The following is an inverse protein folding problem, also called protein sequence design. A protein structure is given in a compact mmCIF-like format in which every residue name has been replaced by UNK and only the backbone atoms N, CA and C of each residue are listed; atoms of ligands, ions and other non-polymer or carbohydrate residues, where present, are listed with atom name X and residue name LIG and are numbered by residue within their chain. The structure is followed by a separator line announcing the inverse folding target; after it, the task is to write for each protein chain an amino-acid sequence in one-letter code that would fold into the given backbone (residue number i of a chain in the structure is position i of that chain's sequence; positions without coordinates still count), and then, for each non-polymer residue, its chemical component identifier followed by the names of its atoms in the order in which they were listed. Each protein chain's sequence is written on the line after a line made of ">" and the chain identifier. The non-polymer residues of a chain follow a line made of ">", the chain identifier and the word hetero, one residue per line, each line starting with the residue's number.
data_IF_678590434646
#
_entry.id   IF_678590434646
#
_cell.length_a   1.000
_cell.length_b   1.000
_cell.length_c   1.000
_cell.angle_alpha   90.00
_cell.angle_beta   90.00
_cell.angle_gamma   90.00
#
_symmetry.space_group_name_H-M   'P 1'
#
loop_
_entity.id
_entity.type
_entity.pdbx_description
1 polymer ?
#
# COMPACT_ATOMS: atom_id res chain seq x y z
N UNK A 1 -9.38 -65.21 -17.55
CA UNK A 1 -9.31 -65.12 -15.99
C UNK A 1 -8.34 -63.75 -16.18
N UNK A 2 -8.54 -63.00 -15.78
CA UNK A 2 -7.36 -61.62 -14.79
C UNK A 2 -7.39 -60.83 -16.27
N UNK A 3 -7.55 -59.57 -16.96
CA UNK A 3 -7.22 -58.06 -17.27
C UNK A 3 -6.82 -57.33 -16.33
N UNK A 4 -5.80 -57.05 -16.04
CA UNK A 4 -5.27 -55.79 -14.91
C UNK A 4 -5.50 -54.54 -15.69
N UNK A 5 -6.16 -53.61 -15.35
CA UNK A 5 -6.64 -52.12 -16.16
C UNK A 5 -5.46 -51.67 -15.22
N UNK A 6 -4.36 -50.80 -15.78
CA UNK A 6 -3.75 -49.95 -14.99
C UNK A 6 -3.96 -48.58 -15.80
N UNK A 7 -5.01 -47.80 -15.17
CA UNK A 7 -4.98 -46.29 -14.95
C UNK A 7 -3.57 -45.78 -14.40
N UNK A 8 -3.12 -44.67 -15.23
CA UNK A 8 -2.27 -43.55 -14.88
C UNK A 8 -2.90 -42.69 -15.28
N UNK A 9 -2.94 -41.87 -14.77
CA UNK A 9 -3.80 -40.74 -14.79
C UNK A 9 -3.23 -39.30 -15.47
N UNK A 10 -3.31 -38.88 -16.50
CA UNK A 10 -2.91 -37.24 -16.38
C UNK A 10 -3.51 -36.73 -15.47
N UNK A 11 -2.51 -35.82 -14.40
CA UNK A 11 -2.46 -34.96 -14.15
C UNK A 11 -2.73 -33.40 -14.87
N UNK A 12 -3.75 -32.61 -14.74
CA UNK A 12 -3.91 -31.19 -15.59
C UNK A 12 -2.64 -30.57 -14.92
N UNK A 13 -1.46 -30.03 -15.95
CA UNK A 13 -0.64 -29.00 -14.92
C UNK A 13 -1.48 -27.86 -14.73
N UNK A 14 -1.72 -27.09 -13.39
CA UNK A 14 -2.28 -26.11 -12.71
C UNK A 14 -1.34 -25.00 -13.05
N UNK A 15 -1.23 -23.83 -13.98
CA UNK A 15 -1.20 -22.78 -14.11
C UNK A 15 -1.73 -21.43 -13.64
N UNK A 16 -1.27 -21.05 -12.86
CA UNK A 16 -1.45 -19.72 -12.74
C UNK A 16 -2.84 -19.11 -12.11
N UNK A 17 -3.35 -18.62 -11.00
CA UNK A 17 -3.31 -17.22 -10.74
C UNK A 17 -3.46 -16.97 -9.34
N UNK A 18 -2.79 -15.96 -8.84
CA UNK A 18 -2.56 -15.41 -7.12
C UNK A 18 -3.59 -13.94 -7.07
N UNK A 19 -3.54 -13.16 -8.57
CA UNK A 19 -3.97 -12.07 -8.34
C UNK A 19 -4.95 -11.87 -8.35
N UNK A 20 -6.45 -12.85 -9.10
CA UNK A 20 -7.65 -12.70 -8.51
C UNK A 20 -8.39 -12.15 -6.98
N UNK A 21 -7.32 -12.40 -6.09
CA UNK A 21 -8.21 -13.31 -4.67
C UNK A 21 -8.42 -12.03 -3.59
N UNK A 22 -7.53 -10.72 -3.70
CA UNK A 22 -7.99 -9.27 -2.95
C UNK A 22 -9.60 -9.04 -4.01
N UNK A 23 -9.28 -8.59 -5.09
CA UNK A 23 -10.48 -7.52 -5.86
C UNK A 23 -11.74 -8.73 -5.80
N UNK A 24 -11.41 -10.31 -6.02
CA UNK A 24 -12.98 -10.70 -5.90
C UNK A 24 -13.09 -10.83 -4.19
N UNK A 25 -12.43 -10.66 -3.17
CA UNK A 25 -12.97 -10.93 -2.33
C UNK A 25 -13.87 -9.47 -1.68
N UNK A 26 -13.58 -8.36 -1.74
CA UNK A 26 -14.31 -6.92 -1.95
C UNK A 26 -15.09 -7.26 -2.94
N UNK A 27 -15.00 -7.62 -3.79
CA UNK A 27 -16.32 -7.63 -5.05
C UNK A 27 -17.24 -9.05 -3.96
N UNK A 28 -17.13 -9.82 -3.48
CA UNK A 28 -17.83 -10.79 -3.22
C UNK A 28 -18.57 -10.36 -1.63
N UNK A 29 -17.80 -9.48 -0.79
CA UNK A 29 -18.30 -8.73 0.24
C UNK A 29 -19.82 -7.39 -0.12
N UNK A 30 -19.08 -6.95 -1.76
CA UNK A 30 -20.41 -6.20 -2.06
C UNK A 30 -21.21 -6.46 -2.73
N UNK A 31 -21.14 -8.16 -3.06
CA UNK A 31 -22.58 -8.87 -3.21
C UNK A 31 -23.88 -8.46 -2.75
N UNK A 32 -24.99 -8.28 -3.13
CA UNK A 32 -26.52 -7.87 -2.42
C UNK A 32 -27.13 -9.84 -2.82
N UNK A 33 -27.43 -9.71 -1.47
CA UNK A 33 -27.88 -11.64 -1.55
C UNK A 33 -29.45 -11.28 -2.32
N UNK A 34 -29.42 -11.97 -2.91
CA UNK A 34 -31.02 -12.47 -3.85
C UNK A 34 -31.15 -11.46 -4.98
N UNK A 35 -29.97 -10.64 -5.33
CA UNK A 35 -30.71 -9.71 -6.49
C UNK A 35 -29.82 -10.02 -7.68
N UNK A 36 -30.33 -9.93 -8.99
CA UNK A 36 -29.72 -9.99 -10.10
C UNK A 36 -29.86 -9.03 -10.92
N UNK A 37 -29.12 -8.80 -11.96
CA UNK A 37 -29.05 -8.16 -13.11
C UNK A 37 -29.09 -9.11 -14.08
N UNK A 38 -30.10 -8.89 -14.77
CA UNK A 38 -30.49 -9.71 -15.80
C UNK A 38 -30.54 -9.21 -17.43
N UNK A 39 -29.50 -9.84 -18.56
CA UNK A 39 -29.54 -9.18 -19.70
C UNK A 39 -30.35 -10.36 -20.66
N UNK A 40 -31.25 -8.76 -21.40
CA UNK A 40 -31.83 -10.24 -22.44
C UNK A 40 -30.91 -10.07 -24.24
N UNK A 41 -31.61 -10.99 -24.79
CA UNK A 41 -30.64 -10.92 -26.22
C UNK A 41 -31.29 -9.93 -26.97
N UNK A 42 -30.29 -9.57 -27.59
CA UNK A 42 -30.47 -8.14 -28.61
C UNK A 42 -31.53 -8.31 -29.61
N UNK A 43 -32.36 -7.57 -29.69
CA UNK A 43 -33.11 -8.19 -30.65
C UNK A 43 -34.45 -8.81 -30.17
N UNK A 44 -34.49 -9.13 -28.82
CA UNK A 44 -35.83 -9.98 -28.26
C UNK A 44 -36.97 -8.76 -27.69
N UNK A 45 -37.75 -8.80 -28.03
CA UNK A 45 -39.31 -8.51 -27.58
C UNK A 45 -39.53 -8.14 -26.09
N UNK A 46 -39.01 -7.29 -25.66
CA UNK A 46 -39.02 -7.08 -24.12
C UNK A 46 -39.79 -7.51 -23.39
N UNK A 47 -41.35 -6.94 -24.05
CA UNK A 47 -42.89 -7.31 -23.17
C UNK A 47 -42.64 -9.05 -22.93
N UNK A 48 -42.53 -9.32 -24.69
CA UNK A 48 -42.36 -11.18 -24.47
C UNK A 48 -41.78 -11.56 -23.34
N UNK A 49 -40.19 -11.10 -23.29
CA UNK A 49 -39.39 -11.80 -22.62
C UNK A 49 -39.74 -11.48 -21.10
N UNK A 50 -40.50 -10.66 -20.96
CA UNK A 50 -41.04 -10.55 -18.81
C UNK A 50 -42.35 -11.73 -18.67
N UNK A 51 -43.15 -11.69 -20.21
CA UNK A 51 -43.97 -12.72 -19.92
C UNK A 51 -43.57 -14.28 -19.96
N UNK A 52 -42.56 -14.83 -20.64
CA UNK A 52 -42.07 -15.90 -20.52
C UNK A 52 -41.20 -16.30 -19.20
N UNK A 53 -40.68 -15.01 -18.56
CA UNK A 53 -40.01 -14.86 -17.03
C UNK A 53 -41.45 -14.94 -15.60
N UNK A 54 -42.79 -14.59 -16.06
CA UNK A 54 -43.78 -14.81 -15.16
C UNK A 54 -43.94 -16.26 -15.43
N UNK A 55 -43.92 -16.71 -16.83
CA UNK A 55 -44.52 -17.85 -16.77
C UNK A 55 -43.86 -18.97 -16.04
N UNK A 56 -42.16 -19.25 -16.27
CA UNK A 56 -41.17 -19.53 -15.05
C UNK A 56 -41.14 -19.32 -13.46
N UNK A 57 -41.53 -18.15 -13.10
CA UNK A 57 -42.04 -18.02 -11.91
C UNK A 57 -43.41 -18.35 -11.70
N UNK A 58 -44.23 -18.76 -12.60
CA UNK A 58 -45.28 -19.14 -12.86
C UNK A 58 -46.60 -18.19 -11.85
N UNK A 59 -46.32 -16.66 -11.98
CA UNK A 59 -47.13 -15.37 -12.10
C UNK A 59 -47.79 -15.57 -12.76
N UNK A 60 -49.19 -14.74 -12.52
CA UNK A 60 -49.88 -14.29 -13.73
C UNK A 60 -49.33 -13.01 -14.71
N UNK A 61 -48.12 -12.37 -13.87
CA UNK A 61 -47.23 -10.69 -14.19
C UNK A 61 -45.99 -10.67 -13.96
N UNK A 62 -45.27 -10.74 -14.37
CA UNK A 62 -43.80 -10.45 -13.81
C UNK A 62 -43.39 -8.67 -13.75
N UNK A 63 -43.52 -8.15 -12.62
CA UNK A 63 -42.91 -7.07 -13.03
C UNK A 63 -41.01 -6.77 -12.18
N UNK A 64 -40.40 -6.10 -12.62
CA UNK A 64 -39.23 -5.98 -12.16
C UNK A 64 -39.01 -4.77 -11.68
N UNK A 65 -38.36 -4.90 -9.85
CA UNK A 65 -38.08 -3.68 -9.53
C UNK A 65 -37.24 -2.38 -10.53
N UNK A 66 -36.57 -2.86 -11.39
CA UNK A 66 -36.31 -1.74 -12.23
C UNK A 66 -35.82 -2.46 -13.97
N UNK A 67 -36.23 -1.59 -14.65
CA UNK A 67 -35.73 -2.03 -16.26
C UNK A 67 -34.52 -0.95 -16.31
N UNK A 68 -33.90 -1.83 -17.73
CA UNK A 68 -32.42 -0.96 -18.47
C UNK A 68 -32.38 -0.75 -20.28
N UNK A 69 -32.49 0.07 -20.84
CA UNK A 69 -32.43 0.19 -22.28
C UNK A 69 -31.48 0.79 -22.51
N UNK A 70 -30.17 0.32 -22.89
CA UNK A 70 -29.14 1.54 -23.48
C UNK A 70 -28.26 1.10 -24.73
N UNK A 71 -29.04 1.01 -25.86
CA UNK A 71 -29.11 1.21 -26.97
C UNK A 71 -29.43 -0.02 -27.56
N UNK A 72 -28.55 -1.08 -28.13
CA UNK A 72 -28.85 -2.57 -27.96
C UNK A 72 -28.87 -3.39 -26.48
N UNK A 73 -28.36 -2.72 -25.96
CA UNK A 73 -28.37 -3.55 -23.87
C UNK A 73 -29.46 -3.08 -23.17
N UNK A 74 -30.44 -4.54 -23.61
CA UNK A 74 -31.95 -4.36 -22.60
C UNK A 74 -31.78 -5.50 -21.56
N UNK A 75 -32.75 -5.12 -20.36
CA UNK A 75 -32.48 -5.89 -18.96
C UNK A 75 -33.51 -5.61 -18.20
N UNK A 76 -33.16 -6.46 -16.97
CA UNK A 76 -34.14 -5.70 -15.79
C UNK A 76 -33.68 -6.86 -14.86
N UNK A 77 -33.48 -6.00 -13.32
CA UNK A 77 -33.49 -6.58 -12.05
C UNK A 77 -34.65 -7.96 -11.86
N UNK A 78 -34.07 -9.01 -10.82
CA UNK A 78 -34.49 -10.05 -10.69
C UNK A 78 -34.08 -10.47 -9.23
N UNK A 79 -35.21 -10.43 -8.24
CA UNK A 79 -34.81 -10.52 -7.15
C UNK A 79 -35.41 -12.34 -6.67
N UNK A 80 -34.34 -12.79 -5.84
CA UNK A 80 -34.50 -14.31 -5.85
C UNK A 80 -33.25 -14.86 -5.41
N UNK A 81 -33.70 -16.54 -5.14
CA UNK A 81 -32.14 -17.55 -5.03
C UNK A 81 -31.58 -18.13 -6.14
N UNK A 82 -30.22 -17.93 -6.61
CA UNK A 82 -29.66 -18.47 -7.36
C UNK A 82 -29.85 -19.58 -8.30
N UNK A 83 -30.79 -20.36 -7.45
CA UNK A 83 -31.76 -21.59 -8.19
C UNK A 83 -32.41 -21.20 -8.99
N UNK A 84 -33.57 -19.73 -8.71
CA UNK A 84 -34.60 -19.04 -9.44
C UNK A 84 -33.70 -17.68 -10.69
N UNK A 85 -32.69 -17.54 -10.22
CA UNK A 85 -32.24 -17.30 -11.24
C UNK A 85 -31.48 -17.81 -12.26
N UNK A 86 -31.05 -18.86 -11.93
CA UNK A 86 -30.06 -20.45 -12.66
C UNK A 86 -31.41 -20.74 -13.91
N UNK A 87 -32.91 -20.60 -13.51
CA UNK A 87 -34.11 -21.02 -13.80
C UNK A 87 -34.07 -19.96 -15.24
N UNK A 88 -34.17 -18.80 -14.98
CA UNK A 88 -34.40 -17.73 -15.60
C UNK A 88 -33.20 -17.51 -16.65
N UNK A 89 -32.02 -18.17 -16.53
CA UNK A 89 -30.76 -17.90 -17.31
C UNK A 89 -30.89 -19.04 -19.09
N UNK A 90 -31.73 -20.08 -18.52
CA UNK A 90 -32.57 -21.17 -19.11
C UNK A 90 -32.87 -20.54 -20.15
N UNK A 91 -33.47 -19.70 -20.69
CA UNK A 91 -34.58 -19.02 -21.50
C UNK A 91 -33.48 -18.83 -22.56
N UNK A 92 -34.08 -18.64 -23.76
CA UNK A 92 -33.74 -18.87 -24.83
C UNK A 92 -33.66 -17.26 -24.74
N UNK A 93 -34.43 -16.13 -24.58
CA UNK A 93 -34.40 -14.95 -24.52
C UNK A 93 -33.00 -13.99 -23.67
N UNK A 94 -32.87 -15.01 -22.99
CA UNK A 94 -31.78 -14.47 -21.68
C UNK A 94 -30.34 -14.56 -22.45
N UNK A 95 -29.44 -13.37 -21.97
CA UNK A 95 -27.99 -13.48 -22.36
C UNK A 95 -27.21 -13.59 -21.31
N UNK A 96 -27.49 -13.46 -20.16
CA UNK A 96 -26.63 -13.03 -19.27
C UNK A 96 -27.34 -12.57 -17.80
N UNK A 97 -26.55 -13.39 -17.10
CA UNK A 97 -26.86 -13.23 -15.58
C UNK A 97 -25.79 -12.67 -14.74
N UNK A 98 -25.88 -11.85 -13.97
CA UNK A 98 -24.58 -10.98 -13.05
C UNK A 98 -25.37 -10.49 -11.54
N UNK A 99 -25.03 -11.65 -10.34
CA UNK A 99 -25.34 -10.92 -9.05
C UNK A 99 -25.40 -9.12 -8.98
N UNK A 100 -26.24 -8.37 -7.74
CA UNK A 100 -26.22 -7.42 -8.12
C UNK A 100 -25.05 -6.88 -7.10
N UNK A 101 -24.51 -6.39 -7.30
CA UNK A 101 -23.24 -5.17 -6.28
C UNK A 101 -23.79 -3.68 -5.41
N UNK A 102 -23.18 -3.33 -4.73
CA UNK A 102 -22.96 -2.25 -3.96
C UNK A 102 -21.72 -1.90 -4.28
N UNK A 103 -22.29 -0.68 -5.29
CA UNK A 103 -20.91 -0.15 -5.70
C UNK A 103 -20.86 1.40 -4.85
N UNK A 104 -19.38 1.43 -3.78
CA UNK A 104 -19.32 2.41 -3.12
C UNK A 104 -18.88 3.55 -3.96
N UNK A 105 -18.57 4.88 -3.41
CA UNK A 105 -18.01 5.64 -3.89
C UNK A 105 -17.27 5.89 -2.91
N UNK A 106 -15.83 5.62 -3.37
CA UNK A 106 -14.65 5.74 -2.88
C UNK A 106 -14.34 6.74 -2.03
N UNK A 107 -14.36 7.12 -0.75
CA UNK A 107 -14.52 8.23 0.21
C UNK A 107 -13.24 9.33 0.00
N UNK A 108 -13.22 10.08 -0.37
CA UNK A 108 -11.94 11.28 0.03
C UNK A 108 -12.33 11.36 1.33
N UNK A 109 -11.59 11.39 1.87
CA UNK A 109 -11.89 11.97 3.28
C UNK A 109 -10.91 13.18 3.58
N UNK A 110 -11.28 14.19 4.49
CA UNK A 110 -10.30 14.99 5.26
C UNK A 110 -9.76 15.18 6.35
N UNK A 111 -8.69 14.86 7.35
CA UNK A 111 -8.56 15.19 8.32
C UNK A 111 -8.18 16.54 8.45
N UNK A 112 -8.74 17.59 9.50
CA UNK A 112 -8.62 18.37 9.48
C UNK A 112 -7.40 18.90 10.94
N UNK A 113 -6.35 19.98 10.46
CA UNK A 113 -5.23 20.27 11.78
C UNK A 113 -4.53 19.08 11.61
N UNK A 114 -3.75 18.30 10.11
CA UNK A 114 -2.99 17.35 9.94
C UNK A 114 -1.36 18.26 10.37
N UNK A 115 -0.46 17.10 10.68
CA UNK A 115 1.05 18.09 10.82
C UNK A 115 0.85 18.49 9.22
N UNK A 116 1.79 19.03 9.30
CA UNK A 116 2.18 19.60 7.88
C UNK A 116 2.61 18.84 6.46
N UNK A 117 3.45 17.90 7.09
CA UNK A 117 3.57 16.77 6.22
C UNK A 117 2.65 16.13 5.58
N UNK A 118 2.20 15.82 6.06
CA UNK A 118 0.48 15.24 5.92
C UNK A 118 -0.39 16.36 4.80
N UNK A 119 -0.37 17.52 5.04
CA UNK A 119 -1.04 18.43 4.45
C UNK A 119 -0.52 18.81 3.33
N UNK A 120 1.01 18.77 3.66
CA UNK A 120 1.78 19.02 2.23
C UNK A 120 1.96 17.78 0.80
N UNK A 121 2.19 16.43 1.50
CA UNK A 121 1.99 15.52 0.28
C UNK A 121 0.31 14.91 0.22
N UNK A 122 -0.49 16.37 0.43
CA UNK A 122 -1.91 16.21 -0.34
C UNK A 122 -2.47 17.34 -0.61
N UNK A 123 -1.73 18.31 -1.08
CA UNK A 123 -1.76 19.56 -1.67
C UNK A 123 -0.58 19.67 -2.52
N UNK A 124 -1.08 19.79 -3.36
CA UNK A 124 -0.33 20.61 -4.65
C UNK A 124 0.94 22.11 -4.05
N UNK A 125 0.24 22.68 -2.92
CA UNK A 125 1.00 24.27 -2.67
C UNK A 125 1.46 24.26 -1.16
N UNK A 126 2.47 24.84 -0.85
CA UNK A 126 2.64 24.70 1.01
C UNK A 126 1.42 24.90 1.65
N UNK A 127 1.47 24.94 3.05
CA UNK A 127 0.76 25.68 3.99
C UNK A 127 -0.76 24.90 3.94
N UNK A 128 -1.43 24.21 3.87
CA UNK A 128 -2.61 22.78 3.48
C UNK A 128 -1.93 22.32 5.42
N UNK A 129 -2.98 22.68 6.08
CA UNK A 129 -3.34 22.11 7.60
C UNK A 129 -4.31 21.20 7.00
N UNK A 130 -4.77 20.72 5.87
CA UNK A 130 -5.69 19.46 5.49
C UNK A 130 -5.23 17.97 5.03
N UNK A 131 -5.52 17.05 5.57
CA UNK A 131 -4.12 15.93 5.17
C UNK A 131 -6.14 15.35 3.89
N UNK A 132 -5.76 15.32 2.56
CA UNK A 132 -7.21 14.70 1.96
C UNK A 132 -6.78 13.22 1.51
N UNK A 133 -7.65 12.03 1.94
CA UNK A 133 -6.80 10.85 1.56
C UNK A 133 -8.26 10.49 1.34
N UNK A 134 -7.83 9.05 0.67
CA UNK A 134 -8.93 8.08 0.39
C UNK A 134 -9.22 6.97 1.52
N UNK A 135 -10.56 7.05 2.20
CA UNK A 135 -10.61 5.93 3.32
C UNK A 135 -9.95 4.62 3.72
N UNK A 136 -9.58 4.28 2.11
CA UNK A 136 -8.75 3.09 1.99
C UNK A 136 -7.35 2.57 2.65
N UNK A 137 -6.78 4.36 2.30
CA UNK A 137 -6.03 4.70 3.12
C UNK A 137 -4.68 3.00 3.94
N UNK A 138 -3.85 2.09 3.10
CA UNK A 138 -3.38 1.24 3.49
C UNK A 138 -4.04 0.48 3.98
N UNK A 139 -5.24 0.26 3.48
CA UNK A 139 -6.08 -1.54 3.82
C UNK A 139 -5.57 -2.47 2.89
N UNK A 140 -5.26 -3.63 4.23
CA UNK A 140 -5.01 -4.89 3.81
C UNK A 140 -3.34 -4.35 3.24
N UNK A 141 -2.61 -3.96 3.66
CA UNK A 141 -1.50 -3.80 3.50
C UNK A 141 -0.14 -3.70 4.67
N UNK A 142 0.47 -3.65 4.96
CA UNK A 142 1.95 -3.95 5.49
C UNK A 142 2.85 -3.11 5.32
N UNK A 143 3.03 -2.45 6.55
CA UNK A 143 4.48 -1.62 6.27
C UNK A 143 5.77 -1.97 7.50
N UNK A 144 6.71 -2.67 6.86
CA UNK A 144 7.24 -3.11 7.90
C UNK A 144 8.93 -2.15 8.27
N UNK A 145 8.69 -2.00 9.40
CA UNK A 145 10.03 -0.57 10.19
C UNK A 145 11.00 -1.08 10.44
N UNK A 146 12.30 -0.97 9.48
CA UNK A 146 13.32 -1.29 10.11
C UNK A 146 13.99 -0.54 10.97
N UNK A 147 14.45 -0.43 12.18
CA UNK A 147 14.49 0.85 13.20
C UNK A 147 15.00 0.22 14.72
N UNK A 148 15.13 1.27 15.15
CA UNK A 148 15.01 1.19 16.88
C UNK A 148 14.13 0.03 17.45
N UNK A 149 12.76 -0.16 17.32
CA UNK A 149 11.55 -0.65 17.72
C UNK A 149 10.78 0.29 17.37
N UNK A 150 9.31 -0.40 17.96
CA UNK A 150 7.96 0.72 18.34
C UNK A 150 7.21 0.46 19.51
N UNK A 151 7.00 1.40 20.14
CA UNK A 151 5.73 1.64 21.23
C UNK A 151 4.75 1.18 20.43
N UNK A 152 4.59 -0.39 20.81
CA UNK A 152 3.28 -0.73 20.12
C UNK A 152 2.28 -0.43 21.22
N UNK A 153 2.21 0.00 22.33
CA UNK A 153 1.04 1.06 22.87
C UNK A 153 0.08 1.88 22.83
N UNK A 154 1.26 2.66 21.84
CA UNK A 154 1.08 3.95 21.28
C UNK A 154 -0.40 3.79 20.56
N UNK A 155 -1.48 5.15 21.08
CA UNK A 155 -2.56 4.85 20.58
C UNK A 155 -2.93 5.20 19.06
N UNK A 156 -2.09 5.80 18.68
CA UNK A 156 -1.97 6.30 16.96
C UNK A 156 -1.88 4.89 16.54
N UNK A 157 -1.46 3.90 16.72
CA UNK A 157 -0.80 2.90 16.17
C UNK A 157 -2.38 2.32 16.17
N UNK A 158 -3.60 2.42 17.32
CA UNK A 158 -4.66 1.80 17.42
C UNK A 158 -4.81 0.02 17.47
N UNK A 159 -3.28 -0.80 17.96
CA UNK A 159 -3.38 -1.93 18.21
C UNK A 159 -2.83 -2.72 16.59
N UNK A 160 -2.56 -1.87 16.09
CA UNK A 160 -2.18 -2.39 14.27
C UNK A 160 -0.84 -2.90 14.13
N UNK A 161 0.02 -2.67 15.56
CA UNK A 161 1.87 -2.91 15.72
C UNK A 161 1.84 -4.65 15.70
N UNK A 162 2.38 -4.93 14.94
CA UNK A 162 2.74 -6.54 15.27
C UNK A 162 4.26 -6.42 15.71
N UNK A 163 4.66 -7.03 16.54
CA UNK A 163 6.04 -7.67 16.55
C UNK A 163 6.48 -8.64 15.24
N UNK A 164 7.60 -8.27 15.13
CA UNK A 164 8.52 -9.07 14.28
C UNK A 164 9.80 -10.00 14.44
N UNK A 165 10.55 -8.53 14.69
CA UNK A 165 12.15 -9.27 14.16
C UNK A 165 13.19 -8.40 15.51
N UNK A 166 13.50 -8.48 16.22
CA UNK A 166 14.54 -7.90 16.93
C UNK A 166 16.17 -8.81 16.53
N UNK A 167 17.21 -7.82 16.15
CA UNK A 167 18.65 -8.22 16.02
C UNK A 167 19.33 -7.85 17.46
N UNK A 168 19.01 -6.93 18.46
CA UNK A 168 19.52 -6.57 19.45
C UNK A 168 19.45 -7.77 20.63
N UNK A 169 20.46 -8.15 21.37
CA UNK A 169 20.82 -9.05 22.13
C UNK A 169 20.38 -7.80 23.63
N UNK A 170 19.82 -8.40 24.92
CA UNK A 170 19.23 -8.06 26.07
C UNK A 170 18.42 -6.43 26.36
N UNK A 171 17.75 -6.30 24.87
CA UNK A 171 17.14 -5.30 25.13
C UNK A 171 15.41 -5.87 24.90
N UNK A 172 14.32 -5.49 25.60
CA UNK A 172 13.54 -5.73 25.39
C UNK A 172 12.30 -5.38 23.47
N UNK A 173 11.84 -6.32 23.33
CA UNK A 173 11.67 -6.32 22.22
C UNK A 173 10.20 -5.03 21.80
N UNK A 174 10.91 -3.87 21.94
CA UNK A 174 10.00 -2.58 21.91
C UNK A 174 11.17 -1.18 21.68
N UNK A 175 10.43 0.13 21.47
CA UNK A 175 11.44 1.02 20.88
C UNK A 175 12.03 1.33 22.37
N UNK A 176 13.22 1.93 22.40
CA UNK A 176 14.43 2.17 23.64
C UNK A 176 14.57 3.78 23.46
N UNK A 177 14.55 4.33 21.55
CA UNK A 177 15.47 5.28 21.17
C UNK A 177 14.29 6.12 21.00
N UNK A 178 12.94 5.94 20.90
CA UNK A 178 11.77 7.10 19.63
C UNK A 178 11.65 6.68 18.20
N UNK A 179 13.11 6.46 17.82
CA UNK A 179 12.81 7.24 16.57
C UNK A 179 12.05 6.25 15.58
N UNK A 180 12.36 4.77 15.94
CA UNK A 180 11.15 3.97 15.57
C UNK A 180 9.49 3.99 15.43
N UNK A 181 9.75 4.55 16.50
CA UNK A 181 7.77 5.04 16.78
C UNK A 181 7.55 6.23 15.86
N UNK A 182 8.66 6.79 15.82
CA UNK A 182 8.47 8.27 15.06
C UNK A 182 8.20 7.76 13.57
N UNK A 183 8.93 6.92 13.04
CA UNK A 183 9.13 6.97 11.53
C UNK A 183 7.69 5.90 11.17
N UNK A 184 7.57 4.55 12.18
CA UNK A 184 5.99 3.98 11.94
C UNK A 184 4.92 4.83 12.17
N UNK A 185 4.77 6.09 12.92
CA UNK A 185 3.73 6.88 13.26
C UNK A 185 3.63 7.87 11.86
N UNK A 186 4.59 8.34 11.07
CA UNK A 186 4.95 9.28 10.30
C UNK A 186 4.44 8.01 8.79
N UNK A 187 4.57 6.89 8.69
CA UNK A 187 4.12 6.06 7.54
C UNK A 187 2.56 5.45 7.83
N UNK A 188 2.20 4.96 9.19
CA UNK A 188 0.85 4.61 9.11
C UNK A 188 0.12 4.33 10.41
N UNK A 189 0.42 5.42 11.46
CA UNK A 189 -0.37 6.41 12.41
C UNK A 189 -1.58 6.30 11.70
N UNK A 190 -2.65 6.46 12.77
CA UNK A 190 -4.12 7.10 12.25
C UNK A 190 -4.03 8.67 12.35
N UNK A 191 -3.37 9.59 13.21
CA UNK A 191 -3.37 10.90 13.27
C UNK A 191 -2.40 11.16 13.16
N UNK A 192 -1.09 10.42 12.82
CA UNK A 192 0.70 11.09 12.22
C UNK A 192 0.57 9.99 10.73
N UNK A 193 0.10 9.12 10.26
CA UNK A 193 0.43 8.63 9.14
C UNK A 193 -0.22 8.74 8.00
N UNK A 194 0.35 8.25 7.12
CA UNK A 194 0.00 8.59 5.45
C UNK A 194 -0.93 7.53 5.19
N UNK A 195 -0.66 6.06 6.03
CA UNK A 195 -1.69 5.03 5.27
C UNK A 195 -1.95 4.40 6.72
N UNK A 196 -3.15 5.07 7.28
CA UNK A 196 -3.68 5.24 8.25
C UNK A 196 -4.20 3.62 8.75
N UNK A 197 -4.66 3.14 7.78
CA UNK A 197 -5.22 1.67 7.95
C UNK A 197 -4.11 0.83 7.72
N UNK A 198 -3.03 0.90 7.52
CA UNK A 198 -1.70 -0.60 7.22
C UNK A 198 -1.73 -1.15 8.36
N UNK A 199 -1.50 -2.12 8.45
CA UNK A 199 -0.35 -2.82 9.70
C UNK A 199 0.58 -2.94 9.91
N UNK A 200 1.21 -2.67 10.99
CA UNK A 200 3.22 -2.13 10.79
C UNK A 200 3.38 -3.60 11.62
N UNK A 201 4.99 -3.91 11.50
CA UNK A 201 5.29 -5.05 11.35
C UNK A 201 6.68 -4.47 12.01
N UNK A 202 7.00 -4.49 13.33
CA UNK A 202 8.21 -4.26 13.87
C UNK A 202 9.61 -4.84 13.92
N UNK A 203 10.49 -4.86 12.72
CA UNK A 203 11.90 -4.92 12.85
C UNK A 203 12.92 -4.40 13.49
N UNK A 204 13.59 -4.45 14.61
CA UNK A 204 14.41 -4.02 15.64
C UNK A 204 15.78 -4.33 15.10
N UNK A 205 16.53 -3.25 14.52
CA UNK A 205 18.04 -3.71 14.27
C UNK A 205 18.82 -2.66 15.09
N UNK A 206 18.15 -1.04 15.33
CA UNK A 206 18.89 -0.21 15.95
C UNK A 206 18.53 -0.32 17.48
N UNK A 207 19.90 -0.33 18.17
CA UNK A 207 19.75 -0.27 19.84
C UNK A 207 19.25 1.08 20.33
N UNK A 208 19.16 1.26 21.88
CA UNK A 208 18.48 2.39 22.29
C UNK A 208 19.37 3.39 22.34
N UNK A 209 20.60 3.41 21.77
CA UNK A 209 21.39 4.65 21.34
C UNK A 209 21.35 5.29 20.12
N UNK A 210 20.41 4.60 19.34
CA UNK A 210 20.56 4.81 18.11
C UNK A 210 21.38 4.52 17.01
N UNK A 211 22.38 3.43 17.51
CA UNK A 211 23.17 2.70 16.54
C UNK A 211 23.34 1.23 16.53
N UNK A 212 23.77 0.78 15.54
CA UNK A 212 23.95 -0.82 15.51
C UNK A 212 25.03 -1.25 14.41
N UNK A 213 25.45 -2.49 14.27
CA UNK A 213 26.05 -3.07 13.26
C UNK A 213 25.50 -3.44 11.87
N UNK A 214 26.22 -2.86 10.94
CA UNK A 214 25.54 -3.18 9.31
C UNK A 214 24.80 -5.21 9.84
N UNK A 215 25.84 -6.05 10.23
CA UNK A 215 25.11 -7.09 10.17
C UNK A 215 23.72 -7.13 10.56
N UNK A 216 23.43 -6.31 11.66
CA UNK A 216 22.22 -6.41 12.19
C UNK A 216 21.05 -5.98 11.40
N UNK A 217 21.58 -5.00 10.18
CA UNK A 217 20.30 -4.44 9.63
C UNK A 217 20.02 -5.92 8.36
N UNK A 218 21.22 -6.38 8.08
CA UNK A 218 21.12 -7.49 6.91
C UNK A 218 20.71 -8.96 7.53
N UNK A 219 20.05 -9.05 8.45
CA UNK A 219 19.59 -10.00 9.26
C UNK A 219 18.66 -9.77 9.33
N UNK A 220 18.06 -8.25 9.89
CA UNK A 220 16.63 -8.09 9.68
C UNK A 220 15.77 -7.76 8.13
N UNK A 221 16.89 -7.06 7.07
CA UNK A 221 16.14 -7.18 5.74
C UNK A 221 16.25 -8.94 5.09
N UNK A 222 16.76 -9.65 5.67
CA UNK A 222 16.90 -11.37 5.32
C UNK A 222 15.55 -12.16 6.12
N UNK A 223 15.09 -11.44 7.29
CA UNK A 223 14.13 -11.87 7.81
C UNK A 223 12.67 -11.58 7.71
N UNK A 224 12.59 -10.02 6.50
CA UNK A 224 11.78 -9.13 6.00
C UNK A 224 11.02 -10.15 5.02
N UNK A 225 12.21 -10.39 4.21
CA UNK A 225 11.50 -11.18 3.00
C UNK A 225 11.40 -12.35 2.94
N UNK A 226 11.69 -12.99 4.17
CA UNK A 226 11.12 -14.61 4.71
C UNK A 226 9.90 -14.18 5.37
N UNK A 227 9.69 -13.65 6.16
CA UNK A 227 8.11 -13.01 6.46
C UNK A 227 7.37 -13.00 5.42
N UNK A 228 7.70 -11.84 4.54
CA UNK A 228 6.37 -11.63 3.27
C UNK A 228 6.20 -12.75 2.74
N UNK A 229 7.53 -13.79 2.29
CA UNK A 229 7.00 -15.09 1.78
C UNK A 229 6.35 -15.68 2.05
N UNK A 230 6.62 -16.49 3.46
CA UNK A 230 6.17 -16.92 4.32
C UNK A 230 4.34 -17.09 4.28
N UNK A 231 4.11 -15.02 4.45
CA UNK A 231 2.87 -15.05 4.46
C UNK A 231 2.19 -14.88 3.31
N UNK A 232 2.53 -14.80 2.37
CA UNK A 232 2.00 -14.09 0.94
C UNK A 232 1.87 -13.21 0.94
N UNK A 233 2.49 -12.00 1.53
CA UNK A 233 2.35 -11.23 1.13
C UNK A 233 2.98 -9.53 0.27
N UNK A 234 3.92 -10.34 -0.83
CA UNK A 234 4.33 -9.75 -2.28
C UNK A 234 2.90 -8.93 -2.79
N UNK A 235 3.32 -7.89 -3.31
CA UNK A 235 2.40 -7.03 -3.40
C UNK A 235 1.37 -5.88 -2.93
N UNK A 236 1.66 -6.65 -1.47
CA UNK A 236 1.01 -5.90 -0.41
C UNK A 236 2.11 -5.08 1.10
N UNK A 237 3.12 -5.76 0.69
CA UNK A 237 4.22 -5.25 2.03
C UNK A 237 4.97 -3.94 1.13
N UNK A 238 5.57 -2.96 2.29
CA UNK A 238 6.47 -1.84 1.89
C UNK A 238 7.61 -2.05 3.20
N UNK A 239 8.74 -1.71 2.80
CA UNK A 239 9.39 -1.81 3.58
C UNK A 239 10.05 0.05 3.85
N UNK A 240 9.93 0.57 5.64
CA UNK A 240 10.75 1.43 5.66
C UNK A 240 11.76 2.17 6.17
N UNK A 241 12.78 2.18 5.63
CA UNK A 241 14.17 2.27 5.91
C UNK A 241 15.13 3.40 6.35
N UNK A 242 14.68 3.90 7.60
CA UNK A 242 15.26 5.18 8.17
C UNK A 242 16.28 5.21 8.43
N UNK A 243 17.68 4.62 8.06
CA UNK A 243 18.37 4.17 8.43
C UNK A 243 19.54 4.11 7.32
N UNK A 244 21.03 3.86 7.70
CA UNK A 244 21.94 4.00 6.48
C UNK A 244 23.29 4.06 6.89
N UNK A 245 24.07 3.49 6.11
CA UNK A 245 25.67 4.29 6.13
C UNK A 245 27.04 4.73 5.04
N UNK A 246 27.68 5.62 5.68
CA UNK A 246 28.52 6.47 4.62
C UNK A 246 29.33 4.98 3.83
N UNK A 247 29.47 5.52 2.48
CA UNK A 247 30.13 4.56 1.75
C UNK A 247 31.35 4.71 1.84
N UNK A 248 32.49 4.57 3.13
CA UNK A 248 34.09 5.25 3.02
C UNK A 248 35.05 4.63 2.36
N UNK A 249 34.58 2.97 1.82
CA UNK A 249 35.53 2.24 1.05
C UNK A 249 34.38 1.43 -0.17
N UNK A 250 35.68 1.39 -1.06
CA UNK A 250 35.60 1.25 -2.52
C UNK A 250 35.26 -0.80 -1.98
N UNK A 251 34.45 -1.83 -2.64
CA UNK A 251 34.20 -3.09 -2.72
C UNK A 251 32.90 -3.02 -2.53
N UNK A 252 32.94 -4.14 -2.19
CA UNK A 252 31.48 -5.20 -2.02
C UNK A 252 30.67 -4.78 -0.71
N UNK A 253 29.88 -4.10 -1.20
CA UNK A 253 28.20 -3.27 0.32
C UNK A 253 26.98 -4.47 0.12
N UNK A 254 27.39 -5.65 1.24
CA UNK A 254 26.40 -6.51 1.61
C UNK A 254 24.81 -5.29 1.86
N UNK A 255 25.17 -4.63 2.56
CA UNK A 255 23.78 -3.51 2.99
C UNK A 255 22.83 -3.20 1.41
N UNK A 256 24.11 -2.73 0.32
CA UNK A 256 23.58 -2.31 -1.01
C UNK A 256 22.61 -3.53 -1.93
N UNK A 257 23.80 -4.93 -1.61
CA UNK A 257 23.29 -6.12 -1.83
C UNK A 257 21.78 -6.67 -1.49
N UNK A 258 21.40 -6.68 -0.24
CA UNK A 258 20.56 -7.27 0.07
C UNK A 258 19.57 -5.98 0.40
N UNK A 259 19.53 -4.46 -0.39
CA UNK A 259 18.37 -3.70 0.11
C UNK A 259 18.00 -4.19 -2.00
N UNK A 260 18.66 -3.95 -2.81
CA UNK A 260 18.58 -4.44 -4.02
C UNK A 260 17.81 -5.84 -4.06
N UNK A 261 18.23 -6.88 -3.28
CA UNK A 261 17.46 -8.49 -3.17
C UNK A 261 16.32 -7.99 -2.76
N UNK A 262 15.53 -7.09 -2.26
CA UNK A 262 14.29 -7.47 -1.56
C UNK A 262 13.95 -6.95 -2.87
N UNK A 263 14.11 -5.63 -3.44
CA UNK A 263 13.38 -5.11 -4.62
C UNK A 263 13.18 -5.92 -5.74
N UNK A 264 14.28 -6.65 -5.85
CA UNK A 264 14.73 -7.48 -7.14
C UNK A 264 13.38 -8.88 -6.63
N UNK A 265 13.01 -9.30 -5.14
CA UNK A 265 12.14 -10.35 -4.88
C UNK A 265 10.87 -9.66 -5.21
N UNK A 266 10.18 -8.11 -5.86
CA UNK A 266 9.56 -7.52 -5.75
C UNK A 266 8.75 -6.86 -4.39
N UNK A 267 9.54 -6.54 -3.62
CA UNK A 267 9.34 -5.92 -2.08
C UNK A 267 9.48 -4.23 -2.41
N UNK A 268 8.89 -2.75 -2.17
CA UNK A 268 9.00 -1.71 -2.32
C UNK A 268 9.69 -1.85 -1.00
N UNK A 269 10.77 -0.65 -1.68
CA UNK A 269 12.12 -0.01 -0.30
C UNK A 269 12.31 1.41 -0.14
N UNK A 270 11.81 1.87 0.72
CA UNK A 270 11.86 3.48 1.14
C UNK A 270 13.35 3.79 2.05
N UNK A 271 13.52 4.66 1.22
CA UNK A 271 15.01 5.06 2.04
C UNK A 271 15.36 6.26 2.32
N UNK A 272 15.99 6.29 3.43
CA UNK A 272 16.14 7.97 3.80
C UNK A 272 17.88 7.83 3.22
N UNK A 273 17.89 9.16 2.29
CA UNK A 273 18.73 9.50 1.70
C UNK A 273 19.88 10.21 2.43
N UNK A 274 20.22 10.31 3.54
CA UNK A 274 21.44 11.00 5.01
C UNK A 274 21.38 11.97 4.66
N UNK A 275 21.63 12.81 6.12
CA UNK A 275 21.24 13.62 6.88
C UNK A 275 23.16 14.55 6.93
N UNK A 276 23.91 14.48 5.65
CA UNK A 276 24.88 14.72 5.83
C UNK A 276 25.41 16.39 4.79
N UNK A 277 24.53 16.32 3.80
CA UNK A 277 24.53 17.56 2.53
C UNK A 277 26.18 17.36 1.78
N UNK A 278 26.08 15.48 1.48
CA UNK A 278 26.60 14.86 0.74
C UNK A 278 26.32 14.46 -0.91
N UNK A 279 26.48 13.84 -2.04
CA UNK A 279 26.20 13.43 -2.67
C UNK A 279 25.50 12.17 -2.22
N UNK A 280 24.20 11.66 -2.66
CA UNK A 280 23.68 10.29 -2.39
C UNK A 280 24.27 8.98 -2.51
N UNK A 281 25.12 9.41 -3.87
CA UNK A 281 26.10 8.48 -4.20
C UNK A 281 27.17 7.37 -2.89
N UNK A 282 27.08 8.25 -1.65
CA UNK A 282 28.30 7.88 -0.88
C UNK A 282 27.51 7.37 0.20
N UNK A 283 26.06 7.32 0.10
CA UNK A 283 25.19 6.75 1.02
C UNK A 283 24.75 5.24 1.10
N UNK A 284 24.66 4.21 1.69
CA UNK A 284 24.16 3.18 1.18
C UNK A 284 23.04 2.78 2.56
N UNK A 285 21.66 2.24 2.28
CA UNK A 285 21.71 1.77 0.88
C UNK A 285 21.04 2.63 -0.22
N UNK A 286 20.78 4.44 0.08
CA UNK A 286 20.25 5.33 -0.75
C UNK A 286 20.97 5.55 -2.01
N UNK A 287 22.18 4.99 -2.64
CA UNK A 287 22.36 4.91 -3.84
C UNK A 287 22.49 3.80 -4.61
N UNK A 288 21.84 2.72 -4.21
CA UNK A 288 20.86 1.70 -4.63
C UNK A 288 20.15 2.10 -5.91
N UNK A 289 20.15 1.76 -7.24
CA UNK A 289 19.39 2.75 -8.08
C UNK A 289 18.07 1.66 -8.37
N UNK A 290 17.52 0.53 -7.26
CA UNK A 290 16.29 0.03 -7.23
C UNK A 290 15.60 0.42 -6.16
N UNK A 291 16.33 0.87 -5.25
CA UNK A 291 15.39 1.11 -4.49
C UNK A 291 14.57 2.61 -4.59
N UNK A 292 13.75 3.20 -3.13
CA UNK A 292 13.64 4.47 -3.73
C UNK A 292 14.03 5.68 -2.36
N UNK A 293 15.01 6.48 -3.07
CA UNK A 293 15.67 7.18 -2.31
C UNK A 293 15.18 8.55 -1.91
N UNK A 294 14.83 8.99 -0.71
CA UNK A 294 14.03 9.99 -0.08
C UNK A 294 15.08 10.86 0.60
N UNK A 295 14.88 12.40 -0.61
CA UNK A 295 15.80 13.48 -0.05
C UNK A 295 14.46 14.26 0.93
N UNK A 296 14.47 14.63 1.79
CA UNK A 296 14.29 16.04 2.69
C UNK A 296 13.84 17.38 2.34
N UNK A 297 12.56 17.48 2.63
CA UNK A 297 12.31 19.02 2.59
C UNK A 297 11.77 19.81 3.62
N UNK A 298 11.84 21.32 3.39
CA UNK A 298 10.74 21.88 4.58
C UNK A 298 9.71 22.41 4.06
N UNK A 299 8.99 23.13 5.05
CA UNK A 299 7.39 23.63 4.98
C UNK A 299 7.29 24.67 3.62
N UNK A 300 8.06 25.26 3.16
CA UNK A 300 8.32 26.15 2.47
C UNK A 300 8.79 25.35 1.01
N UNK A 301 8.93 24.16 1.04
CA UNK A 301 9.30 23.77 -0.52
C UNK A 301 11.38 23.89 -0.53
N UNK A 302 11.89 24.12 0.12
CA UNK A 302 13.26 24.05 0.44
C UNK A 302 14.09 22.56 0.67
N UNK A 303 14.67 22.25 -0.42
CA UNK A 303 15.61 21.06 0.54
C UNK A 303 16.22 21.44 1.55
N UNK A 304 16.44 20.70 2.69
CA UNK A 304 16.27 20.46 3.65
C UNK A 304 17.53 20.77 3.74
N UNK A 305 18.82 21.33 4.54
CA UNK A 305 20.41 21.99 4.32
C UNK A 305 21.19 21.12 4.87
N UNK A 306 20.68 19.84 5.27
CA UNK A 306 21.26 18.70 5.78
C UNK A 306 20.90 17.20 4.88
N UNK A 307 20.14 17.65 4.36
CA UNK A 307 19.37 16.67 3.09
C UNK A 307 20.93 16.35 1.82
N UNK A 308 21.08 14.74 1.94
CA UNK A 308 21.78 14.49 1.02
C UNK A 308 21.53 14.51 -0.36
N UNK A 309 22.21 14.77 -1.49
CA UNK A 309 21.52 15.13 -2.86
C UNK A 309 21.98 14.32 -3.69
N UNK A 310 21.57 14.74 -5.24
CA UNK A 310 22.62 14.52 -6.28
C UNK A 310 21.24 13.03 -7.02
N UNK A 311 21.80 12.75 -8.52
CA UNK A 311 21.04 12.55 -9.38
C UNK A 311 20.39 10.81 -8.78
N UNK A 312 21.19 9.99 -7.81
CA UNK A 312 20.76 9.17 -6.91
C UNK A 312 19.12 9.46 -6.35
N UNK A 313 18.73 10.13 -5.80
CA UNK A 313 17.64 10.92 -5.38
C UNK A 313 16.48 10.80 -6.54
N UNK A 314 15.66 10.23 -5.78
CA UNK A 314 14.03 9.32 -6.50
C UNK A 314 13.08 10.36 -6.77
N UNK A 315 12.91 10.78 -4.88
CA UNK A 315 11.97 12.09 -4.99
C UNK A 315 12.17 12.40 -3.24
N UNK A 316 11.43 13.68 -3.51
CA UNK A 316 11.74 14.26 -1.93
C UNK A 316 10.51 14.24 -1.12
N UNK A 317 10.32 14.14 0.26
CA UNK A 317 9.15 14.14 0.79
C UNK A 317 9.61 15.59 2.26
N UNK A 318 8.91 16.07 3.01
CA UNK A 318 8.62 16.42 4.25
C UNK A 318 9.37 15.61 5.51
N UNK A 319 10.68 16.68 5.31
CA UNK A 319 11.17 15.68 6.58
C UNK A 319 12.28 17.00 7.74
N UNK A 320 11.47 17.98 8.02
CA UNK A 320 11.86 19.14 8.74
C UNK A 320 10.91 19.21 9.85
N UNK A 321 10.83 19.24 10.72
CA UNK A 321 9.82 19.57 11.95
C UNK A 321 9.14 19.07 11.70
N UNK A 322 8.79 17.14 11.29
CA UNK A 322 7.91 16.49 11.50
C UNK A 322 7.63 16.06 12.76
N UNK A 323 6.13 16.23 12.66
CA UNK A 323 5.43 15.79 14.28
C UNK A 323 4.67 14.73 14.26
N UNK A 324 5.25 13.31 14.55
CA UNK A 324 4.89 11.45 15.10
C UNK A 324 4.62 11.21 16.33
N UNK A 325 3.97 10.26 16.53
CA UNK A 325 4.51 9.23 17.64
C UNK A 325 5.54 9.53 18.55
N UNK A 326 5.86 8.90 19.52
CA UNK A 326 6.81 8.94 20.37
C UNK A 326 6.66 7.97 21.21
N UNK A 327 7.58 7.53 21.91
CA UNK A 327 8.52 6.62 23.19
C UNK A 327 7.90 6.49 24.04
N UNK A 328 7.61 7.80 25.15
CA UNK A 328 7.89 8.34 26.01
C UNK A 328 6.30 8.19 26.69
N UNK A 329 5.29 7.41 26.44
CA UNK A 329 3.93 7.26 26.60
C UNK A 329 2.80 6.83 25.67
N UNK A 330 2.11 6.21 26.02
CA UNK A 330 0.74 5.95 25.36
C UNK A 330 0.38 6.75 24.16
N UNK A 331 0.48 8.44 24.48
CA UNK A 331 0.03 9.83 23.61
C UNK A 331 0.69 10.50 23.37
N UNK A 332 2.36 10.21 24.22
CA UNK A 332 3.36 10.80 23.53
C UNK A 332 3.86 11.00 22.75
N UNK A 333 4.45 12.60 21.93
CA UNK A 333 4.64 12.93 20.66
C UNK A 333 6.20 13.38 20.34
N UNK A 334 6.43 13.90 19.31
CA UNK A 334 7.66 14.52 19.29
C UNK A 334 7.83 14.91 17.60
N UNK A 335 8.69 16.10 17.85
CA UNK A 335 8.74 16.93 16.70
C UNK A 335 10.42 17.19 15.72
N UNK A 336 10.77 16.11 15.32
CA UNK A 336 12.23 15.70 14.65
C UNK A 336 12.82 16.09 13.57
N UNK A 337 13.68 16.49 12.64
CA UNK A 337 14.14 16.36 11.71
C UNK A 337 14.66 15.15 11.14
N UNK A 338 14.76 14.61 9.77
CA UNK A 338 15.77 14.49 8.92
C UNK A 338 15.46 13.56 7.90
N UNK A 339 16.32 13.07 6.61
CA UNK A 339 15.53 12.20 5.86
C UNK A 339 14.61 10.85 6.24
N UNK A 340 15.09 10.65 7.68
CA UNK A 340 14.66 9.69 8.39
C UNK A 340 13.26 10.07 8.30
N UNK A 341 12.42 10.83 8.53
CA UNK A 341 11.63 11.27 8.12
C UNK A 341 10.62 11.66 7.44
N UNK A 342 11.45 11.68 6.57
CA UNK A 342 10.88 11.93 5.04
C UNK A 342 10.88 10.78 4.16
N UNK A 343 11.82 9.62 4.69
CA UNK A 343 11.00 7.87 4.18
C UNK A 343 10.30 7.40 4.61
N UNK A 344 9.45 7.39 5.74
CA UNK A 344 8.45 6.84 5.90
C UNK A 344 7.01 7.72 5.48
N UNK A 345 6.82 9.24 5.45
CA UNK A 345 5.92 9.56 4.03
C UNK A 345 5.88 8.89 2.76
N UNK A 346 7.24 8.33 1.93
CA UNK A 346 6.96 7.88 0.52
C UNK A 346 6.68 6.03 1.29
N UNK A 347 7.45 5.54 2.49
CA UNK A 347 6.27 4.17 2.48
C UNK A 347 5.03 4.28 2.89
N UNK A 348 4.71 5.46 3.31
CA UNK A 348 3.46 5.20 3.97
C UNK A 348 2.74 5.30 2.77
N UNK A 349 2.93 6.51 1.37
CA UNK A 349 2.70 6.51 -0.12
C UNK A 349 2.36 5.05 -0.70
N UNK A 350 3.62 4.19 -0.49
CA UNK A 350 3.34 2.94 -1.22
C UNK A 350 2.42 1.91 -0.61
N UNK A 351 2.14 2.04 0.78
CA UNK A 351 1.06 1.24 1.16
C UNK A 351 -0.39 1.80 0.84
N UNK A 352 -0.16 2.99 0.90
CA UNK A 352 -1.41 3.77 0.67
C UNK A 352 -1.95 3.46 -0.97
N UNK A 353 -1.15 3.34 -1.68
CA UNK A 353 -1.33 3.00 -3.17
C UNK A 353 -1.46 1.71 -3.90
N UNK A 354 -1.03 0.78 -2.59
CA UNK A 354 -1.29 -0.93 -2.93
C UNK A 354 -2.62 -1.01 -2.37
N UNK A 355 -3.30 -0.60 -1.55
CA UNK A 355 -4.32 -0.39 -1.32
C UNK A 355 -5.52 0.22 -1.98
N UNK A 356 -5.29 1.09 -2.31
CA UNK A 356 -5.85 2.05 -3.62
C UNK A 356 -6.17 1.28 -5.00
N UNK A 357 -4.83 0.91 -5.56
CA UNK A 357 -4.51 0.73 -6.58
C UNK A 357 -4.00 -0.87 -6.88
N UNK A 358 -4.11 -1.58 -6.12
CA UNK A 358 -3.80 -3.14 -6.18
C UNK A 358 -2.15 -3.23 -6.68
N UNK A 359 -2.16 -4.74 -6.48
CA UNK A 359 -0.83 -4.98 -6.10
C UNK A 359 0.35 -5.03 -7.26
N UNK A 360 2.07 -4.25 -7.09
CA UNK A 360 2.34 -3.91 -8.01
C UNK A 360 3.89 -4.38 -7.16
N UNK A 361 4.95 -4.37 -8.47
CA UNK A 361 6.22 -4.47 -7.89
C UNK A 361 6.99 -3.11 -6.73
N UNK A 362 7.75 -3.53 -6.43
CA UNK A 362 8.68 -2.79 -5.56
C UNK A 362 9.08 -1.53 -6.44
N UNK A 363 9.73 -1.67 -7.79
CA UNK A 363 9.96 -0.71 -8.79
C UNK A 363 8.94 -0.01 -9.62
N UNK A 364 8.11 -0.66 -10.07
CA UNK A 364 6.74 -0.30 -10.63
C UNK A 364 5.96 0.70 -9.41
N UNK A 365 6.36 0.60 -7.97
CA UNK A 365 5.41 1.50 -6.76
C UNK A 365 6.34 2.79 -6.96
N UNK A 366 7.38 2.88 -6.88
CA UNK A 366 8.24 3.59 -6.57
C UNK A 366 8.25 4.62 -8.27
N UNK A 367 7.81 3.85 -9.51
CA UNK A 367 7.54 4.69 -10.78
C UNK A 367 6.44 5.74 -10.57
N UNK A 368 5.85 4.94 -9.63
CA UNK A 368 3.90 5.16 -9.28
C UNK A 368 3.75 6.47 -8.63
N UNK A 369 4.70 6.37 -7.76
CA UNK A 369 4.88 7.68 -6.89
C UNK A 369 5.58 8.68 -7.27
N UNK A 370 6.45 8.68 -7.82
CA UNK A 370 7.55 9.30 -8.91
C UNK A 370 6.61 9.98 -9.94
N UNK A 371 5.74 9.40 -10.65
CA UNK A 371 4.60 9.53 -11.63
C UNK A 371 3.23 10.92 -11.13
N UNK A 372 2.99 10.61 -9.50
CA UNK A 372 2.21 11.43 -8.71
C UNK A 372 2.93 13.13 -8.45
N UNK A 373 4.39 12.59 -8.20
CA UNK A 373 4.72 13.71 -7.59
C UNK A 373 4.50 14.98 -7.88
N UNK A 374 4.59 15.98 -7.45
CA UNK A 374 4.41 17.54 -7.38
C UNK A 374 5.63 17.98 -7.97
N UNK A 375 5.70 18.32 -9.20
CA UNK A 375 7.06 18.87 -10.14
C UNK A 375 7.79 20.05 -9.65
N UNK A 376 8.94 20.57 -10.14
CA UNK A 376 9.77 21.97 -10.19
C UNK A 376 9.41 22.72 -8.78
N UNK A 377 8.75 22.42 -7.95
CA UNK A 377 8.57 23.23 -6.89
C UNK A 377 9.12 23.28 -5.65
N UNK A 378 10.29 22.48 -5.63
CA UNK A 378 11.39 22.36 -4.48
C UNK A 378 12.66 23.41 -5.28
N UNK A 379 12.77 24.39 -4.03
CA UNK A 379 14.25 25.27 -4.30
C UNK A 379 15.30 25.02 -3.37
N UNK A 380 16.33 24.81 -4.51
CA UNK A 380 18.12 23.91 -4.10
C UNK A 380 18.21 22.68 -4.51
N UNK A 381 17.00 22.09 -5.27
CA UNK A 381 17.32 20.55 -4.99
C UNK A 381 19.02 20.24 -5.48
N UNK A 382 19.73 20.81 -5.39
CA UNK A 382 21.38 20.64 -5.52
C UNK A 382 21.89 19.33 -6.51
N UNK A 383 21.25 19.24 -7.42
CA UNK A 383 21.31 18.48 -8.66
C UNK A 383 20.69 17.17 -8.86
N UNK A 384 19.39 17.48 -7.71
CA UNK A 384 18.64 16.13 -7.58
C UNK A 384 17.50 15.85 -8.38
N UNK A 385 16.98 14.83 -9.12
CA UNK A 385 15.54 15.55 -9.67
C UNK A 385 14.57 16.35 -9.00
N UNK A 386 13.58 17.62 -9.17
CA UNK A 386 12.73 18.54 -8.56
C UNK A 386 11.51 17.57 -8.66
N UNK A 387 11.16 16.60 -7.60
CA UNK A 387 10.19 15.91 -7.43
C UNK A 387 9.61 16.15 -5.60
N UNK A 388 8.79 16.82 -5.82
CA UNK A 388 7.95 16.19 -4.32
C UNK A 388 6.78 15.30 -3.97
N UNK A 389 6.79 14.87 -2.60
CA UNK A 389 5.79 13.66 -3.07
C UNK A 389 4.21 13.83 -2.75
N UNK A 390 3.41 13.10 -3.60
CA UNK A 390 2.20 13.67 -3.73
C UNK A 390 1.58 12.19 -3.78
N UNK A 391 0.13 11.98 -2.78
CA UNK A 391 -0.76 11.07 -2.59
C UNK A 391 -1.46 11.11 -3.44
N UNK A 392 -1.50 12.19 -4.69
CA UNK A 392 -2.94 11.70 -6.06
C UNK A 392 -4.07 11.86 -5.78
N UNK A 393 -4.55 12.66 -4.94
CA UNK A 393 -5.93 13.10 -3.90
C UNK A 393 -5.30 15.02 -4.78
N UNK A 394 -6.25 15.51 -5.33
CA UNK A 394 -6.65 16.54 -5.77
C UNK A 394 -7.50 17.49 -5.23
#
# INVERSE_FOLDING_TARGET
>A
MYRLLQLLGLLPAAFAAPHFSSLARRQASQLISDKWLVKTKSGSDFSNVLAEVADVLGLSEFKPEKEFHIGDLNGFTLAGSKQLADSILALDSIEGLQQDQRVEVDAIVSQENAPYGLGRISSRTPGSSTYRFDDSAGSDTFVYVIDTGINAEHIDFGGRVSFGFSAIANEPNTDLNGHGTHCAGTAAGTQYGVAKNASIVDVKVIDQTGGGPLSNIVVGLDWILNDITSKSRFGKSVVSMSLGAVTIFGGTNLLEEAAAALVNAGVFVSVAAGNFNIPVELMAPANVPVVCSVGATDAKDARAGFSNYGAGIDIHAPGVDIQSAWIGGIDATNTISGTSMAAPHVAGLGAYLLALEGDRSGSELCNRIIDLSTKDVITDVSGSPNRLAFNGVA
#
